data_IF_115227867625
#
_entry.id   IF_115227867625
#
_cell.length_a   1.000
_cell.length_b   1.000
_cell.length_c   1.000
_cell.angle_alpha   90.00
_cell.angle_beta   90.00
_cell.angle_gamma   90.00
#
_symmetry.space_group_name_H-M   'P 1'
#
loop_
_entity.id
_entity.type
_entity.pdbx_description
1 polymer ?
#
# COMPACT_ATOMS: atom_id res chain seq x y z
N UNK A 1 -4.31 0.74 -6.36
CA UNK A 1 -5.01 0.92 -5.51
C UNK A 1 -5.90 0.18 -4.90
N UNK A 2 -7.22 1.24 -6.37
CA UNK A 2 -8.49 0.43 -6.43
C UNK A 2 -8.60 -1.46 -6.41
N UNK A 3 -7.62 -1.99 -6.80
CA UNK A 3 -7.48 -3.58 -6.19
C UNK A 3 -7.26 -3.70 -5.27
N UNK A 4 -6.51 -3.32 -4.65
CA UNK A 4 -6.08 -3.85 -3.12
C UNK A 4 -6.90 -3.35 -2.02
N UNK A 5 -7.46 -2.25 -2.42
CA UNK A 5 -8.80 -1.37 -1.57
C UNK A 5 -9.67 -2.62 -1.41
N UNK A 6 -10.11 -3.18 -2.63
CA UNK A 6 -11.38 -4.20 -2.73
C UNK A 6 -11.01 -5.42 -2.47
N UNK A 7 -9.59 -6.17 -2.61
CA UNK A 7 -9.19 -7.06 -1.56
C UNK A 7 -9.09 -7.14 -0.10
N UNK A 8 -8.85 -6.25 0.20
CA UNK A 8 -8.47 -6.36 1.87
C UNK A 8 -9.58 -5.77 2.37
N UNK A 9 -10.93 -5.62 1.45
CA UNK A 9 -12.68 -5.39 2.24
C UNK A 9 -13.36 -6.57 1.90
N UNK A 10 -13.13 -7.37 0.48
CA UNK A 10 -13.83 -8.10 0.49
C UNK A 10 -13.19 -9.49 0.41
N UNK A 11 -11.86 -10.06 0.58
CA UNK A 11 -11.17 -10.93 0.00
C UNK A 11 -11.40 -11.76 -0.63
N UNK A 12 -11.51 -11.09 -2.11
CA UNK A 12 -12.06 -11.85 -3.05
C UNK A 12 -11.09 -12.92 -3.62
N UNK A 13 -9.99 -12.70 -3.32
CA UNK A 13 -8.93 -13.65 -3.81
C UNK A 13 -8.90 -15.12 -3.06
N UNK A 14 -8.84 -14.54 -1.63
CA UNK A 14 -9.38 -16.07 -0.67
C UNK A 14 -10.14 -16.59 -1.40
N UNK A 15 -11.55 -16.33 -1.97
CA UNK A 15 -12.77 -17.50 -2.29
C UNK A 15 -12.54 -17.44 -3.23
N UNK A 16 -11.38 -17.63 -4.35
CA UNK A 16 -11.13 -17.53 -5.79
C UNK A 16 -11.99 -17.25 -6.82
N UNK A 17 -12.32 -15.53 -6.39
CA UNK A 17 -13.18 -14.65 -7.15
C UNK A 17 -12.08 -13.42 -7.62
N UNK A 18 -12.13 -13.55 -8.55
CA UNK A 18 -11.65 -12.45 -9.59
C UNK A 18 -12.26 -10.67 -9.88
N UNK A 19 -13.59 -10.52 -8.78
CA UNK A 19 -14.23 -9.35 -8.97
C UNK A 19 -13.29 -8.13 -8.71
N UNK A 20 -12.03 -8.37 -7.63
CA UNK A 20 -11.48 -7.04 -7.75
C UNK A 20 -10.19 -6.82 -8.76
N UNK A 21 -10.28 -7.94 -9.53
CA UNK A 21 -9.60 -7.83 -10.52
C UNK A 21 -10.16 -6.94 -11.89
N UNK A 22 -11.38 -7.27 -12.15
CA UNK A 22 -12.19 -6.90 -12.75
C UNK A 22 -12.46 -5.66 -12.67
N UNK A 23 -12.84 -4.95 -11.22
CA UNK A 23 -12.92 -3.79 -10.70
C UNK A 23 -11.86 -2.91 -10.95
N UNK A 24 -10.84 -3.46 -10.92
CA UNK A 24 -9.67 -2.46 -10.96
C UNK A 24 -9.18 -2.64 -12.53
N UNK A 25 -10.24 -2.57 -13.79
CA UNK A 25 -10.47 -3.00 -15.02
C UNK A 25 -9.37 -3.87 -15.60
N UNK A 26 -8.80 -4.63 -14.91
CA UNK A 26 -7.85 -5.57 -15.49
C UNK A 26 -8.77 -6.83 -15.71
N UNK A 27 -8.01 -7.51 -16.89
CA UNK A 27 -8.77 -8.80 -17.46
C UNK A 27 -8.19 -9.95 -16.54
N UNK A 28 -9.55 -10.84 -16.02
CA UNK A 28 -9.15 -11.68 -15.13
C UNK A 28 -8.05 -13.20 -15.64
N UNK A 29 -8.10 -13.44 -16.87
CA UNK A 29 -7.16 -14.06 -17.59
C UNK A 29 -5.89 -14.02 -17.69
N UNK A 30 -5.74 -12.81 -17.72
CA UNK A 30 -4.38 -12.27 -17.91
C UNK A 30 -3.55 -12.58 -16.36
N UNK A 31 -4.31 -12.05 -15.57
CA UNK A 31 -4.08 -12.57 -13.80
C UNK A 31 -4.01 -13.60 -13.40
N UNK A 32 -4.80 -14.29 -13.74
CA UNK A 32 -5.15 -16.27 -14.32
C UNK A 32 -3.94 -16.67 -14.56
N UNK A 33 -3.60 -16.19 -16.14
CA UNK A 33 -2.05 -16.94 -16.75
C UNK A 33 -0.58 -16.30 -15.58
N UNK A 34 -1.10 -15.27 -15.26
CA UNK A 34 0.06 -14.70 -14.66
C UNK A 34 0.04 -15.09 -13.50
N UNK A 35 -0.43 -15.77 -12.67
CA UNK A 35 0.07 -17.16 -11.40
C UNK A 35 -0.24 -17.71 -11.34
N UNK A 36 -0.49 -18.97 -12.84
CA UNK A 36 -0.49 -20.16 -13.44
C UNK A 36 0.76 -20.37 -13.77
N UNK A 37 1.19 -19.51 -15.06
CA UNK A 37 2.48 -19.39 -15.53
C UNK A 37 4.09 -18.82 -15.46
N UNK A 38 3.73 -18.85 -13.92
CA UNK A 38 4.83 -18.82 -13.17
C UNK A 38 5.59 -17.40 -12.99
N UNK A 39 4.99 -16.24 -13.85
CA UNK A 39 5.39 -15.29 -13.79
C UNK A 39 5.02 -14.71 -12.23
N UNK A 40 3.50 -15.22 -11.14
CA UNK A 40 3.74 -14.80 -10.17
C UNK A 40 4.66 -15.26 -9.15
N UNK A 41 5.07 -16.39 -9.50
CA UNK A 41 6.13 -17.16 -8.38
C UNK A 41 7.34 -16.49 -8.89
N UNK A 42 7.74 -15.34 -10.23
CA UNK A 42 8.87 -14.72 -9.81
C UNK A 42 8.65 -13.37 -9.40
N UNK A 43 7.43 -12.85 -9.11
CA UNK A 43 7.17 -11.97 -8.51
C UNK A 43 7.24 -11.99 -6.71
N UNK A 44 6.63 -13.03 -6.77
CA UNK A 44 6.49 -13.70 -5.00
C UNK A 44 7.91 -13.56 -4.45
N UNK A 45 8.82 -14.10 -4.83
CA UNK A 45 10.19 -14.24 -4.49
C UNK A 45 10.92 -12.62 -4.71
N UNK A 46 10.34 -12.21 -5.59
CA UNK A 46 11.15 -10.82 -5.47
C UNK A 46 10.74 -9.97 -4.43
N UNK A 47 9.27 -10.38 -4.13
CA UNK A 47 8.32 -9.88 -3.07
C UNK A 47 9.55 -10.20 -1.29
N UNK A 48 9.81 -11.31 -1.68
CA UNK A 48 10.32 -12.15 -0.52
C UNK A 48 11.70 -11.61 -0.45
N UNK A 49 12.34 -11.41 -1.90
CA UNK A 49 13.66 -10.73 -1.54
C UNK A 49 13.85 -9.47 -0.76
N UNK A 50 12.87 -8.10 -1.28
CA UNK A 50 12.91 -7.19 -0.95
C UNK A 50 12.20 -7.24 0.90
N UNK A 51 11.35 -7.77 1.05
CA UNK A 51 10.79 -7.81 2.59
C UNK A 51 12.15 -8.72 3.06
N UNK A 52 13.11 -9.63 3.20
CA UNK A 52 14.25 -10.08 3.33
C UNK A 52 15.13 -8.53 3.39
N UNK A 53 15.23 -7.91 2.75
CA UNK A 53 16.21 -6.44 3.29
C UNK A 53 15.70 -5.55 4.13
N UNK A 54 14.52 -5.67 4.46
CA UNK A 54 14.04 -4.72 5.70
C UNK A 54 13.97 -6.68 6.65
N UNK A 55 13.54 -7.24 6.52
CA UNK A 55 13.48 -7.70 7.55
C UNK A 55 12.52 -7.82 9.00
N UNK A 56 11.61 -7.46 8.82
CA UNK A 56 10.06 -6.57 9.73
C UNK A 56 9.79 -7.91 10.41
N UNK A 57 9.96 -7.68 11.79
CA UNK A 57 9.37 -8.32 12.99
C UNK A 57 7.91 -8.28 12.91
N UNK A 58 7.01 -7.70 12.38
CA UNK A 58 5.56 -7.76 12.65
C UNK A 58 4.68 -6.91 11.16
N UNK A 59 3.43 -7.46 11.01
CA UNK A 59 2.76 -7.50 9.90
C UNK A 59 1.45 -6.37 10.22
N UNK A 60 1.12 -4.88 9.93
CA UNK A 60 1.85 -4.52 8.76
C UNK A 60 3.28 -3.31 8.72
N UNK A 61 4.24 -3.44 8.28
CA UNK A 61 5.40 -3.03 8.47
C UNK A 61 5.34 -1.69 7.21
N UNK A 62 5.70 -0.54 7.86
CA UNK A 62 5.88 0.93 6.97
C UNK A 62 7.28 1.34 7.18
N UNK A 63 8.25 1.50 5.68
CA UNK A 63 9.50 1.51 5.63
C UNK A 63 9.27 2.79 4.59
N UNK A 64 10.05 4.15 4.75
CA UNK A 64 10.43 5.11 4.04
C UNK A 64 11.47 5.15 3.62
N UNK A 65 12.09 5.23 1.91
CA UNK A 65 13.45 5.05 1.89
C UNK A 65 14.40 3.75 2.18
N UNK A 66 13.57 2.23 2.28
CA UNK A 66 13.69 1.41 2.94
C UNK A 66 14.03 0.88 4.29
N UNK A 67 14.24 1.93 5.08
CA UNK A 67 14.27 2.59 6.13
C UNK A 67 13.38 2.11 7.61
N UNK A 68 13.29 1.43 8.35
CA UNK A 68 12.54 0.94 9.40
C UNK A 68 12.41 1.80 10.41
N UNK A 69 11.95 2.97 10.89
CA UNK A 69 11.82 3.91 12.06
C UNK A 69 10.39 3.40 12.97
N UNK A 70 10.19 3.18 14.39
CA UNK A 70 9.47 2.91 14.81
C UNK A 70 8.59 3.98 14.98
N UNK A 71 8.90 5.25 15.06
CA UNK A 71 7.68 6.38 15.36
C UNK A 71 7.19 6.54 13.88
N UNK A 72 8.30 6.65 12.84
CA UNK A 72 7.38 6.24 11.66
C UNK A 72 6.00 5.30 11.38
N UNK A 73 6.64 4.51 12.34
CA UNK A 73 5.55 3.23 11.72
C UNK A 73 4.11 3.48 12.51
N UNK A 74 4.63 4.12 13.73
CA UNK A 74 3.35 4.31 14.92
C UNK A 74 2.88 5.41 14.54
N UNK A 75 3.31 6.52 13.50
CA UNK A 75 2.29 8.04 13.56
C UNK A 75 1.89 7.05 11.88
N UNK A 76 2.10 6.70 11.51
CA UNK A 76 1.48 6.26 10.15
C UNK A 76 1.01 5.30 10.14
N UNK A 77 0.53 4.59 11.30
CA UNK A 77 -1.11 3.71 11.63
C UNK A 77 -2.21 4.71 12.11
N UNK A 78 -1.84 5.73 12.69
CA UNK A 78 -2.76 6.85 12.53
C UNK A 78 -3.31 7.48 11.99
N UNK A 79 -2.08 8.11 11.40
CA UNK A 79 -2.20 9.10 9.60
C UNK A 79 -1.10 9.01 9.13
N UNK A 80 -1.27 8.09 8.12
CA UNK A 80 -0.43 7.59 6.82
C UNK A 80 0.08 9.05 5.89
N UNK A 81 -0.71 9.93 5.75
CA UNK A 81 -0.67 11.60 5.23
C UNK A 81 0.27 12.04 5.62
N UNK A 82 -0.21 11.98 6.85
CA UNK A 82 0.43 13.46 7.59
C UNK A 82 1.96 12.92 7.97
N UNK A 83 2.02 12.11 8.44
CA UNK A 83 2.99 10.92 8.51
C UNK A 83 3.89 11.47 6.76
N UNK A 84 3.91 10.81 5.92
CA UNK A 84 4.43 11.38 4.68
C UNK A 84 4.74 12.73 4.50
N UNK A 85 3.76 13.70 4.59
CA UNK A 85 3.63 15.18 4.88
C UNK A 85 4.98 15.62 5.41
N UNK A 86 5.21 14.92 6.70
CA UNK A 86 6.81 15.25 7.25
C UNK A 86 7.85 14.99 6.78
N UNK A 87 8.37 14.32 5.18
CA UNK A 87 8.71 13.91 4.48
C UNK A 87 9.21 14.69 3.23
N UNK A 88 7.48 14.81 2.63
CA UNK A 88 7.47 15.11 1.51
C UNK A 88 7.30 17.28 1.80
N UNK A 89 7.61 17.99 2.72
CA UNK A 89 6.84 19.41 3.03
C UNK A 89 7.15 20.07 2.22
N UNK A 90 8.15 19.40 0.88
CA UNK A 90 7.83 21.18 -0.40
C UNK A 90 6.81 20.53 -1.59
N UNK A 91 6.33 19.48 -0.87
CA UNK A 91 5.17 18.77 -1.84
C UNK A 91 4.13 19.72 -2.07
N UNK A 92 3.61 20.05 -3.24
CA UNK A 92 2.32 20.99 -3.10
C UNK A 92 1.10 20.42 -2.70
N UNK A 93 0.94 18.90 -2.91
CA UNK A 93 0.14 18.54 -2.20
C UNK A 93 0.20 18.29 -0.50
N UNK A 94 1.20 18.24 -0.11
CA UNK A 94 1.56 18.50 1.34
C UNK A 94 1.24 20.00 2.15
N UNK A 95 1.55 20.39 1.24
CA UNK A 95 0.94 22.24 2.09
C UNK A 95 -0.43 22.37 1.55
N UNK A 96 -1.55 21.67 0.93
CA UNK A 96 -2.52 21.89 0.96
C UNK A 96 -3.14 21.02 1.47
N UNK A 97 -2.51 19.71 2.17
CA UNK A 97 -3.37 18.71 3.14
C UNK A 97 -2.86 19.42 4.31
N UNK A 98 -2.49 20.47 4.73
CA UNK A 98 -1.85 21.02 6.03
C UNK A 98 -3.03 22.29 6.38
N UNK A 99 -2.81 23.40 4.84
CA UNK A 99 -4.42 24.13 4.94
C UNK A 99 -5.43 23.54 5.12
N UNK A 100 -5.86 22.04 4.22
CA UNK A 100 -7.35 21.82 4.87
C UNK A 100 -7.06 21.50 6.30
N UNK A 101 -6.70 20.77 7.13
CA UNK A 101 -6.87 20.31 8.17
C UNK A 101 -6.52 21.57 9.18
N UNK A 102 -6.00 22.88 9.07
CA UNK A 102 -6.20 24.23 9.42
C UNK A 102 -7.75 24.72 9.73
N UNK A 103 -8.07 24.43 8.02
CA UNK A 103 -9.53 24.99 8.27
C UNK A 103 -10.53 24.28 8.49
N UNK A 104 -10.62 22.63 9.18
CA UNK A 104 -11.47 22.46 10.05
C UNK A 104 -11.13 21.99 11.04
N UNK A 105 -10.03 23.14 11.83
CA UNK A 105 -10.14 23.53 13.21
C UNK A 105 -10.42 24.53 13.35
N UNK A 106 -10.44 25.80 12.78
CA UNK A 106 -10.93 26.84 12.39
C UNK A 106 -12.40 27.16 12.61
N UNK A 107 -13.38 26.14 11.72
CA UNK A 107 -14.79 26.30 11.62
C UNK A 107 -15.34 24.88 12.23
#
# INVERSE_FOLDING_TARGET
>A
LEYVACEMDSEAASKYSLECVAQAQVRPEKVQHCVEFGKGTMLQIDSEYLTSLVAPKFIPTITIDNVFDQHVQDAAQVDLIGTLCTFLMHSTACAQHYNRLAWQYIF
#
